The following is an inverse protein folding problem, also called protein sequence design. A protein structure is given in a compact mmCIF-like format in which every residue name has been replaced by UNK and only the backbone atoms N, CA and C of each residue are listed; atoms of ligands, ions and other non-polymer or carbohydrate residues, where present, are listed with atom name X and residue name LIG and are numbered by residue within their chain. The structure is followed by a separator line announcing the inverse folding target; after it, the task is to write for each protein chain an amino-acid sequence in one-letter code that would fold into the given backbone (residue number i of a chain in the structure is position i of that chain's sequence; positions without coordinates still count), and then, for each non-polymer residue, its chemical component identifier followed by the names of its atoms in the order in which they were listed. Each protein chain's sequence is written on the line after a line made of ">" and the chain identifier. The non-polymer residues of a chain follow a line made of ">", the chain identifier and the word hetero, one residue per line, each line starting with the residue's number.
data_IF_049532361926
#
_entry.id   IF_049532361926
#
_cell.length_a   1.000
_cell.length_b   1.000
_cell.length_c   1.000
_cell.angle_alpha   90.00
_cell.angle_beta   90.00
_cell.angle_gamma   90.00
#
_symmetry.space_group_name_H-M   'P 1'
#
loop_
_entity.id
_entity.type
_entity.pdbx_description
1 polymer ?
#
# COMPACT_ATOMS: atom_id res chain seq x y z
N UNK A 1 -19.43 12.55 -10.40
CA UNK A 1 -18.79 13.12 -9.73
C UNK A 1 -19.13 11.97 -8.28
N UNK A 2 -18.57 10.75 -8.15
CA UNK A 2 -18.81 9.89 -6.86
C UNK A 2 -18.25 10.44 -5.64
N UNK A 3 -18.90 10.85 -4.61
CA UNK A 3 -18.06 11.76 -3.23
C UNK A 3 -17.47 10.20 -2.89
N UNK A 4 -16.47 9.47 -2.83
CA UNK A 4 -16.08 8.39 -1.93
C UNK A 4 -15.64 8.74 -0.36
N UNK A 5 -16.05 8.46 0.46
CA UNK A 5 -15.91 8.18 1.76
C UNK A 5 -14.49 8.80 1.82
N UNK A 6 -14.89 9.79 2.27
CA UNK A 6 -13.66 10.87 2.59
C UNK A 6 -13.12 10.58 4.67
N UNK A 7 -13.51 8.89 4.58
CA UNK A 7 -12.99 8.42 6.06
C UNK A 7 -11.20 8.93 5.90
N UNK A 8 -10.82 9.36 7.15
CA UNK A 8 -9.54 9.69 7.27
C UNK A 8 -8.93 7.67 7.24
N UNK A 9 -7.93 7.79 6.59
CA UNK A 9 -7.03 6.19 7.14
C UNK A 9 -6.32 6.55 8.51
N UNK A 10 -6.24 5.63 9.30
CA UNK A 10 -4.83 5.72 10.69
C UNK A 10 -3.50 5.45 10.52
N UNK A 11 -2.88 6.50 10.39
CA UNK A 11 -1.71 5.44 10.43
C UNK A 11 -1.06 4.87 11.17
N UNK A 12 -0.66 3.68 11.33
CA UNK A 12 -0.53 2.90 12.36
C UNK A 12 0.88 3.00 12.91
N UNK A 13 1.66 3.80 12.30
CA UNK A 13 3.33 4.02 13.04
C UNK A 13 3.50 4.67 13.48
N UNK A 14 2.24 6.19 13.50
CA UNK A 14 2.31 7.38 14.60
C UNK A 14 1.22 8.05 14.85
N UNK A 15 -0.22 6.79 14.91
CA UNK A 15 -1.97 7.25 15.25
C UNK A 15 -2.66 8.42 14.83
N UNK A 16 -1.53 9.40 13.85
CA UNK A 16 -2.56 10.19 12.66
C UNK A 16 -3.09 9.80 11.93
N UNK A 17 -4.84 10.62 11.86
CA UNK A 17 -5.68 10.79 10.76
C UNK A 17 -4.72 11.19 9.68
N UNK A 18 -4.88 10.42 8.49
CA UNK A 18 -4.22 10.93 7.21
C UNK A 18 -5.61 10.60 5.73
N UNK A 19 -5.26 11.27 5.13
CA UNK A 19 -6.14 10.95 3.71
C UNK A 19 -5.47 10.25 2.49
N UNK A 20 -6.29 9.62 1.70
CA UNK A 20 -6.18 8.50 0.84
C UNK A 20 -4.35 9.42 -0.21
N UNK A 21 -4.73 10.74 -0.55
CA UNK A 21 -4.09 11.50 -1.01
C UNK A 21 -2.23 12.19 -0.57
N UNK A 22 -2.82 11.97 1.07
CA UNK A 22 -1.67 13.14 1.81
C UNK A 22 -0.41 11.22 2.22
N UNK A 23 -1.09 10.40 2.24
CA UNK A 23 -0.96 9.04 2.41
C UNK A 23 0.48 8.66 2.19
N UNK A 24 1.05 8.86 0.75
CA UNK A 24 2.40 8.41 0.06
C UNK A 24 3.52 9.15 1.15
N UNK A 25 2.79 10.69 1.09
CA UNK A 25 4.26 11.79 1.27
C UNK A 25 4.24 11.53 2.65
N UNK A 26 2.84 11.36 3.36
CA UNK A 26 3.05 10.92 5.14
C UNK A 26 3.91 9.86 5.52
N UNK A 27 4.16 8.20 4.36
CA UNK A 27 4.77 7.17 4.89
C UNK A 27 6.26 7.28 4.43
N UNK A 28 6.00 8.24 3.50
CA UNK A 28 8.03 8.57 2.77
C UNK A 28 8.55 9.35 4.08
N UNK A 29 7.84 9.99 4.97
CA UNK A 29 8.65 11.48 5.82
C UNK A 29 8.77 10.26 6.90
N UNK A 30 8.54 9.15 7.07
CA UNK A 30 8.92 8.33 8.06
C UNK A 30 10.05 7.93 7.74
N UNK A 31 10.55 7.35 6.72
CA UNK A 31 11.41 7.35 6.18
C UNK A 31 12.75 8.44 6.54
N UNK A 32 13.80 8.21 7.65
CA UNK A 32 14.82 9.37 7.90
C UNK A 32 15.31 9.35 6.98
N UNK A 33 15.66 8.91 6.16
CA UNK A 33 17.18 8.98 4.86
C UNK A 33 16.48 8.57 3.77
N UNK A 34 16.79 9.44 2.49
CA UNK A 34 16.57 8.81 1.20
C UNK A 34 18.04 7.87 0.98
N UNK A 35 17.77 6.71 0.59
CA UNK A 35 19.47 5.95 0.68
C UNK A 35 19.64 5.83 -0.59
N UNK A 36 20.44 5.44 -1.30
CA UNK A 36 21.09 5.37 -2.65
C UNK A 36 20.60 4.55 -3.29
N UNK A 37 19.64 3.39 -2.89
CA UNK A 37 18.94 2.38 -3.17
C UNK A 37 17.62 2.29 -3.05
N UNK A 38 16.60 1.89 -3.38
CA UNK A 38 15.07 1.73 -2.42
C UNK A 38 15.12 0.99 -1.78
N UNK A 39 14.92 1.70 -0.34
CA UNK A 39 14.53 0.50 0.69
C UNK A 39 13.63 0.65 1.18
N UNK A 40 12.21 0.25 0.01
CA UNK A 40 11.07 0.42 0.55
C UNK A 40 10.32 0.16 -0.78
N UNK A 41 9.37 -0.34 -0.82
CA UNK A 41 8.38 -0.48 -2.12
C UNK A 41 7.01 0.15 -0.98
N UNK A 42 6.34 1.00 -1.73
CA UNK A 42 4.85 1.91 -1.04
C UNK A 42 4.35 0.61 -1.81
N UNK A 43 3.67 0.04 -1.51
CA UNK A 43 2.21 -0.82 -2.13
C UNK A 43 0.77 -0.14 -1.69
N UNK A 44 -0.21 0.02 -2.94
CA UNK A 44 -1.37 0.91 -2.77
C UNK A 44 -2.01 -0.30 -2.79
N UNK A 45 -3.18 -0.62 -1.39
CA UNK A 45 -4.34 -1.81 -1.46
C UNK A 45 -5.57 -1.09 -1.76
N UNK A 46 -6.38 -1.52 -3.08
CA UNK A 46 -8.05 -0.98 -2.84
C UNK A 46 -8.83 -1.93 -3.32
N UNK A 47 -9.91 -2.21 -3.26
CA UNK A 47 -10.87 -2.72 -3.28
C UNK A 47 -11.63 -1.95 -4.95
N UNK A 48 -11.72 -3.08 -5.57
CA UNK A 48 -12.26 -3.06 -6.68
C UNK A 48 -13.77 -2.91 -6.60
N UNK A 49 -14.73 -1.61 -7.52
CA UNK A 49 -15.53 -1.31 -7.12
C UNK A 49 -16.07 -0.23 -6.23
N UNK A 50 -15.26 -0.72 -4.87
CA UNK A 50 -14.91 0.11 -3.37
C UNK A 50 -13.73 0.78 -3.19
N UNK A 51 -13.47 2.15 -4.12
CA UNK A 51 -12.69 3.07 -3.99
C UNK A 51 -12.49 3.45 -2.45
N UNK A 52 -13.57 3.77 -1.73
CA UNK A 52 -13.32 4.72 -0.32
C UNK A 52 -12.65 3.56 0.64
N UNK A 53 -12.49 2.20 0.67
CA UNK A 53 -11.51 1.73 0.92
C UNK A 53 -10.17 1.30 0.15
N UNK A 54 -9.04 1.62 1.00
CA UNK A 54 -7.41 1.73 0.80
C UNK A 54 -6.96 1.49 2.07
N UNK A 55 -5.42 1.20 1.60
CA UNK A 55 -4.42 1.08 2.06
C UNK A 55 -2.89 1.04 1.84
N UNK A 56 -2.46 2.06 2.64
CA UNK A 56 -0.66 1.98 1.95
C UNK A 56 0.41 1.11 2.83
N UNK A 57 0.72 0.23 2.15
CA UNK A 57 1.77 -0.78 2.84
C UNK A 57 2.94 -0.24 2.30
N UNK A 58 4.03 -0.08 3.34
CA UNK A 58 5.80 0.28 3.25
C UNK A 58 6.53 -1.06 3.87
N UNK A 59 6.85 -1.41 2.09
CA UNK A 59 7.74 -2.85 2.27
C UNK A 59 8.81 -2.90 2.24
N UNK A 60 10.02 -3.60 2.52
CA UNK A 60 11.00 -4.22 2.50
C UNK A 60 11.32 -4.81 1.16
N UNK A 61 12.22 -4.32 0.36
CA UNK A 61 12.28 -4.96 -1.13
C UNK A 61 12.87 -6.60 -1.00
N UNK A 62 13.07 -7.19 -0.02
CA UNK A 62 12.88 -8.68 0.01
C UNK A 62 11.54 -8.70 0.58
N UNK A 63 10.77 -8.54 0.80
CA UNK A 63 9.61 -8.97 1.88
C UNK A 63 8.78 -9.49 0.54
N UNK A 64 8.34 -11.29 0.99
CA UNK A 64 7.48 -11.86 0.14
C UNK A 64 6.01 -11.80 -0.18
N UNK A 65 5.23 -12.05 -1.25
CA UNK A 65 3.69 -12.33 -1.34
C UNK A 65 3.44 -12.49 -0.22
N UNK A 66 3.88 -13.83 0.40
CA UNK A 66 3.23 -14.35 1.70
C UNK A 66 3.20 -13.28 2.98
N UNK A 67 4.11 -12.84 3.13
CA UNK A 67 4.35 -11.60 4.22
C UNK A 67 3.44 -10.37 4.14
N UNK A 68 2.74 -10.52 2.75
CA UNK A 68 1.88 -9.48 2.35
C UNK A 68 0.94 -9.96 2.48
N UNK A 69 0.40 -11.19 2.09
CA UNK A 69 -0.90 -11.83 2.33
C UNK A 69 -1.61 -11.78 4.31
N UNK A 70 0.07 -12.34 5.05
CA UNK A 70 -0.53 -12.46 6.22
C UNK A 70 -0.68 -11.06 6.84
N UNK A 71 0.09 -9.80 6.92
CA UNK A 71 -0.56 -8.37 6.93
C UNK A 71 -2.00 -8.39 6.34
N UNK A 72 -2.47 -8.65 5.03
CA UNK A 72 -3.79 -8.27 4.99
C UNK A 72 -5.40 -9.07 5.24
N UNK A 73 -4.48 -10.33 6.13
CA UNK A 73 -5.76 -10.92 6.69
C UNK A 73 -5.39 -10.63 8.16
N UNK A 74 -4.35 -10.03 8.72
CA UNK A 74 -4.70 -9.48 9.97
C UNK A 74 -4.84 -8.37 10.10
N UNK A 75 -4.82 -7.39 9.47
CA UNK A 75 -5.50 -6.18 9.38
C UNK A 75 -7.21 -5.94 8.77
N UNK A 76 -7.65 -7.00 7.36
CA UNK A 76 -8.35 -6.42 7.24
C UNK A 76 -9.56 -7.69 6.79
N UNK A 77 -8.87 -8.62 6.22
CA UNK A 77 -9.96 -9.88 5.95
C UNK A 77 -10.28 -10.93 7.25
N UNK A 78 -9.04 -11.11 7.79
CA UNK A 78 -9.41 -11.85 8.99
C UNK A 78 -8.57 -13.93 8.65
N UNK A 79 -8.82 -14.83 9.63
CA UNK A 79 -7.95 -15.86 9.08
C UNK A 79 -8.12 -17.28 8.06
N UNK A 80 -10.26 -17.28 7.86
CA UNK A 80 -10.41 -18.11 7.18
C UNK A 80 -10.64 -18.07 5.73
N UNK A 81 -9.80 -16.99 4.90
CA UNK A 81 -9.86 -16.74 3.37
C UNK A 81 -8.38 -17.42 2.64
N UNK A 82 -8.58 -18.07 1.93
CA UNK A 82 -7.31 -18.06 0.72
C UNK A 82 -7.56 -17.04 0.01
N UNK A 83 -6.27 -17.01 -0.72
CA UNK A 83 -5.81 -15.70 -1.70
C UNK A 83 -5.35 -16.48 -2.37
N UNK A 84 -4.81 -15.37 -3.38
CA UNK A 84 -3.60 -15.64 -4.26
C UNK A 84 -3.30 -14.13 -5.15
N UNK A 85 -1.84 -14.34 -5.67
CA UNK A 85 -2.27 -13.05 -6.34
C UNK A 85 -1.40 -13.89 -7.68
N UNK A 86 -1.80 -12.37 -8.90
CA UNK A 86 -1.78 -12.40 -10.09
C UNK A 86 -0.98 -11.23 -10.29
N UNK A 87 0.43 -11.64 -10.50
CA UNK A 87 1.51 -10.51 -11.26
C UNK A 87 1.31 -10.57 -12.11
N UNK A 88 1.39 -9.85 -13.56
CA UNK A 88 1.08 -9.08 -14.81
C UNK A 88 2.58 -8.72 -14.89
N UNK A 89 3.41 -8.60 -15.78
CA UNK A 89 4.55 -8.68 -16.19
C UNK A 89 4.40 -7.54 -17.43
N UNK A 90 3.11 -7.52 -17.82
CA UNK A 90 3.19 -7.17 -19.28
C UNK A 90 3.06 -5.17 -19.33
N UNK A 91 3.48 -5.04 -17.97
CA UNK A 91 3.89 -3.72 -18.34
C UNK A 91 5.25 -3.37 -18.00
N UNK A 92 6.55 -3.96 -17.88
CA UNK A 92 7.41 -3.91 -17.31
C UNK A 92 8.40 -3.36 -18.21
N UNK A 93 7.55 -2.83 -19.49
CA UNK A 93 8.52 -2.30 -20.41
C UNK A 93 8.27 -0.71 -20.66
N UNK A 94 7.22 -0.29 -20.26
CA UNK A 94 7.31 0.93 -19.35
C UNK A 94 8.74 2.20 -19.10
N UNK A 95 9.95 2.33 -20.05
CA UNK A 95 10.88 3.16 -20.05
C UNK A 95 9.93 4.17 -19.53
N UNK A 96 9.89 4.96 -18.81
CA UNK A 96 9.92 6.67 -18.13
C UNK A 96 10.52 7.36 -18.91
N UNK A 97 10.42 8.41 -19.72
CA UNK A 97 11.21 9.46 -20.48
C UNK A 97 11.02 10.41 -19.31
N UNK A 98 11.67 10.68 -18.33
CA UNK A 98 11.78 12.18 -17.50
C UNK A 98 13.37 11.81 -16.60
#
# INVERSE_FOLDING_TARGET
>A
MTLLPSSPGLCLACGKNITRKSAEIHLISHQKRKPSKPSAYLIEVTVEDHPEYWMYLSSYPDTTLEDIDLLLKDLWMGDDHISSFLIDLSLSNYNSPY
#
